data_IF_935029177947
#
_entry.id   IF_935029177947
#
_cell.length_a   1.000
_cell.length_b   1.000
_cell.length_c   1.000
_cell.angle_alpha   90.00
_cell.angle_beta   90.00
_cell.angle_gamma   90.00
#
_symmetry.space_group_name_H-M   'P 1'
#
loop_
_entity.id
_entity.type
_entity.pdbx_description
1 polymer ?
#
# COMPACT_ATOMS: atom_id res chain seq x y z
N UNK A 1 24.04 62.77 32.81
CA UNK A 1 23.90 62.46 31.38
C UNK A 1 23.57 60.42 31.61
N UNK A 2 22.13 60.44 31.59
CA UNK A 2 22.27 58.70 32.10
C UNK A 2 22.08 57.99 30.53
N UNK A 3 22.93 57.10 30.14
CA UNK A 3 22.55 56.35 29.38
C UNK A 3 21.75 55.21 29.29
N UNK A 4 20.43 54.97 28.84
CA UNK A 4 19.73 54.40 28.80
C UNK A 4 19.71 53.30 27.94
N UNK A 5 20.07 52.19 28.06
CA UNK A 5 20.10 50.86 27.34
C UNK A 5 18.85 50.01 26.98
N UNK A 6 18.21 50.38 26.29
CA UNK A 6 17.31 49.74 25.53
C UNK A 6 17.10 48.19 24.73
N UNK A 7 17.22 46.87 25.89
CA UNK A 7 17.18 45.29 25.49
C UNK A 7 16.11 45.51 24.20
N UNK A 8 16.21 45.10 23.06
CA UNK A 8 15.49 44.59 22.21
C UNK A 8 15.19 43.32 22.74
N UNK A 9 14.11 42.77 23.11
CA UNK A 9 13.42 41.29 23.32
C UNK A 9 13.20 40.82 22.02
N UNK A 10 13.66 40.04 20.96
CA UNK A 10 13.35 38.79 20.19
C UNK A 10 12.33 37.87 20.57
N UNK A 11 11.24 37.69 20.49
CA UNK A 11 10.53 36.83 20.42
C UNK A 11 10.38 35.86 19.23
N UNK A 12 11.32 34.84 19.68
CA UNK A 12 10.98 34.20 18.91
C UNK A 12 10.31 33.21 18.76
N UNK A 13 8.62 33.29 17.98
CA UNK A 13 7.39 32.32 18.15
C UNK A 13 7.78 31.15 17.18
N UNK A 14 8.03 29.75 17.53
CA UNK A 14 7.86 29.14 17.10
C UNK A 14 6.65 28.71 16.36
N UNK A 15 6.59 28.75 15.48
CA UNK A 15 4.97 27.94 15.00
C UNK A 15 5.30 26.24 14.99
N UNK A 16 4.32 25.72 16.04
CA UNK A 16 4.45 24.53 16.03
C UNK A 16 3.51 24.42 14.51
N UNK A 17 4.37 23.50 13.64
CA UNK A 17 3.71 23.27 12.84
C UNK A 17 3.11 21.37 13.11
N UNK A 18 1.86 21.58 13.73
CA UNK A 18 1.38 20.38 13.85
C UNK A 18 1.21 18.92 12.87
N UNK A 19 1.76 18.45 12.60
CA UNK A 19 2.09 17.21 11.68
C UNK A 19 0.29 16.71 11.63
N UNK A 20 0.09 16.84 10.13
CA UNK A 20 -0.95 16.61 9.74
C UNK A 20 -1.46 15.25 9.87
N UNK A 21 -2.77 15.05 9.80
CA UNK A 21 -3.49 14.15 10.45
C UNK A 21 -2.87 12.47 9.66
N UNK A 22 -2.95 11.50 10.14
CA UNK A 22 -2.37 10.24 9.11
C UNK A 22 -4.19 9.46 9.01
N UNK A 23 -3.81 9.73 7.44
CA UNK A 23 -4.63 8.73 6.98
C UNK A 23 -4.99 7.49 7.24
N UNK A 24 -6.44 7.53 7.76
CA UNK A 24 -7.22 5.75 8.10
C UNK A 24 -6.20 5.01 7.43
N UNK A 25 -6.12 3.62 7.63
CA UNK A 25 -5.71 2.28 6.91
C UNK A 25 -6.47 1.70 6.45
N UNK A 26 -6.54 1.61 4.58
CA UNK A 26 -7.21 0.42 4.02
C UNK A 26 -6.90 -0.72 3.96
N UNK A 27 -7.31 -2.24 4.40
CA UNK A 27 -6.85 -3.56 3.95
C UNK A 27 -7.93 -3.87 3.39
N UNK A 28 -6.92 -4.60 2.02
CA UNK A 28 -7.64 -5.89 1.17
C UNK A 28 -7.19 -6.84 1.98
N UNK A 29 -8.31 -7.89 2.24
CA UNK A 29 -8.03 -9.16 2.46
C UNK A 29 -8.53 -9.76 1.24
N UNK A 30 -7.69 -11.26 0.76
CA UNK A 30 -7.79 -12.53 -0.48
C UNK A 30 -7.46 -12.89 0.05
N UNK A 31 -7.52 -14.32 -0.76
CA UNK A 31 -7.39 -15.43 -0.71
C UNK A 31 -6.52 -15.84 -2.26
N UNK A 32 -5.22 -16.70 -2.40
CA UNK A 32 -4.40 -16.54 -2.90
C UNK A 32 -3.99 -17.95 -3.44
N UNK A 33 -4.18 -18.37 -4.47
CA UNK A 33 -4.27 -20.02 -4.28
C UNK A 33 -3.98 -20.52 -5.38
N UNK A 34 -3.70 -21.89 -5.80
CA UNK A 34 -3.06 -22.46 -6.61
C UNK A 34 -2.16 -23.62 -6.65
N UNK A 35 -1.08 -24.29 -7.37
CA UNK A 35 -0.14 -24.70 -7.16
C UNK A 35 1.46 -23.97 -7.93
N UNK A 36 2.01 -24.94 -8.44
CA UNK A 36 3.13 -24.72 -9.05
C UNK A 36 3.44 -23.61 -10.25
N UNK A 37 2.34 -24.19 -10.90
CA UNK A 37 2.02 -23.92 -12.57
C UNK A 37 0.81 -22.57 -12.69
N UNK A 38 -0.21 -22.25 -11.83
CA UNK A 38 -1.40 -21.82 -11.67
C UNK A 38 -1.26 -20.91 -10.43
N UNK A 39 -1.94 -19.53 -10.56
CA UNK A 39 -2.58 -19.08 -9.46
C UNK A 39 -3.98 -18.28 -9.68
N UNK A 40 -4.36 -18.16 -8.26
CA UNK A 40 -5.84 -17.54 -8.71
C UNK A 40 -6.29 -16.50 -7.19
N UNK A 41 -6.49 -15.86 -7.62
CA UNK A 41 -6.92 -14.49 -6.50
C UNK A 41 -8.61 -14.66 -6.16
N UNK A 42 -8.78 -14.11 -5.24
CA UNK A 42 -10.54 -14.20 -4.44
C UNK A 42 -10.72 -13.17 -3.35
N UNK A 43 -11.02 -12.18 -3.63
CA UNK A 43 -11.52 -10.74 -2.92
C UNK A 43 -12.09 -11.64 -1.90
N UNK A 44 -11.65 -11.31 -0.17
CA UNK A 44 -12.52 -11.76 0.63
C UNK A 44 -13.20 -10.58 1.68
N UNK A 45 -12.59 -9.59 1.62
CA UNK A 45 -13.21 -8.10 1.97
C UNK A 45 -12.22 -6.54 2.04
N UNK A 46 -12.67 -5.59 1.68
CA UNK A 46 -12.28 -4.67 2.26
C UNK A 46 -12.43 -4.03 3.47
N UNK A 47 -11.64 -3.65 4.54
CA UNK A 47 -12.10 -2.71 5.52
C UNK A 47 -11.22 -1.73 5.85
N UNK A 48 -11.52 -0.81 6.34
CA UNK A 48 -10.78 0.48 7.16
C UNK A 48 -10.39 -0.19 8.18
N UNK A 49 -9.22 -0.21 9.02
CA UNK A 49 -8.34 -0.45 10.19
C UNK A 49 -9.00 0.39 11.14
N UNK A 50 -8.69 0.27 12.54
CA UNK A 50 -9.43 1.42 13.25
C UNK A 50 -7.84 2.00 14.14
N UNK A 51 -6.85 1.94 13.46
CA UNK A 51 -5.28 2.86 13.41
C UNK A 51 -5.46 3.42 12.51
N UNK A 52 -4.76 4.97 12.50
CA UNK A 52 -4.35 5.42 11.24
C UNK A 52 -2.93 4.70 10.48
N UNK A 53 -2.92 5.24 8.94
CA UNK A 53 -1.86 4.74 8.32
C UNK A 53 -0.42 4.77 8.97
N UNK A 54 0.25 3.44 9.33
CA UNK A 54 1.39 3.74 10.24
C UNK A 54 2.72 4.16 9.09
N UNK A 55 2.68 4.32 7.89
CA UNK A 55 3.87 4.25 7.08
C UNK A 55 3.72 6.15 6.64
N UNK A 56 5.22 6.31 5.84
CA UNK A 56 5.57 7.68 6.24
C UNK A 56 4.33 8.31 4.72
N UNK A 57 3.18 9.13 4.80
CA UNK A 57 3.02 9.66 3.62
C UNK A 57 3.56 10.77 2.95
N UNK A 58 4.80 11.14 2.64
CA UNK A 58 5.57 11.34 2.22
C UNK A 58 6.02 10.53 1.15
N UNK A 59 6.11 8.86 1.40
CA UNK A 59 6.17 7.99 0.37
C UNK A 59 5.86 6.84 -0.06
N UNK A 60 4.49 7.30 -0.99
CA UNK A 60 3.10 6.73 -1.29
C UNK A 60 3.84 5.53 -2.48
N UNK A 61 4.85 5.86 -2.91
CA UNK A 61 5.45 5.13 -4.29
C UNK A 61 6.54 4.58 -4.13
N UNK A 62 6.75 2.96 -4.16
CA UNK A 62 7.67 2.08 -4.06
C UNK A 62 8.92 1.79 -4.91
N UNK A 63 9.99 2.29 -5.12
CA UNK A 63 10.92 2.60 -5.94
C UNK A 63 11.79 2.07 -5.97
N UNK A 64 11.55 1.03 -4.88
CA UNK A 64 12.83 -0.19 -5.03
C UNK A 64 12.89 -1.03 -5.63
N UNK A 65 12.39 -1.66 -6.32
CA UNK A 65 12.11 -2.45 -6.95
C UNK A 65 12.35 -3.87 -7.00
N UNK A 66 11.82 -4.24 -5.53
CA UNK A 66 12.26 -5.82 -5.25
C UNK A 66 11.02 -6.06 -4.71
N UNK A 67 11.32 -7.54 -4.41
CA UNK A 67 9.62 -8.31 -4.20
C UNK A 67 8.81 -9.21 -5.59
N UNK A 68 8.86 -10.11 -5.46
CA UNK A 68 7.97 -10.43 -6.24
C UNK A 68 5.93 -10.13 -7.33
N UNK A 69 5.65 -9.45 -5.69
CA UNK A 69 4.46 -8.49 -6.35
C UNK A 69 4.53 -7.18 -5.82
N UNK A 70 3.37 -6.59 -6.73
CA UNK A 70 3.68 -4.97 -6.31
C UNK A 70 1.78 -4.90 -6.20
N UNK A 71 1.56 -4.52 -5.12
CA UNK A 71 0.44 -3.08 -5.28
C UNK A 71 0.35 -1.78 -5.88
N UNK A 72 -0.60 -1.62 -6.62
CA UNK A 72 -0.66 -0.52 -6.97
C UNK A 72 -2.21 -0.01 -6.64
N UNK A 73 -2.64 1.37 -6.46
CA UNK A 73 -3.92 1.85 -6.32
C UNK A 73 -3.85 2.96 -6.91
N UNK A 74 -4.76 3.16 -7.95
CA UNK A 74 -4.95 4.31 -9.14
C UNK A 74 -6.10 4.40 -8.52
N UNK A 75 -6.37 5.64 -8.96
CA UNK A 75 -7.76 6.95 -9.03
C UNK A 75 -8.30 6.27 -10.38
N UNK A 76 -9.68 5.90 -9.79
CA UNK A 76 -10.78 5.23 -10.95
C UNK A 76 -11.36 5.89 -11.94
N UNK A 77 -11.24 7.14 -12.10
CA UNK A 77 -11.54 7.93 -12.92
C UNK A 77 -10.12 8.09 -14.53
N UNK A 78 -9.08 8.45 -13.59
CA UNK A 78 -8.14 9.14 -14.13
C UNK A 78 -6.80 7.67 -14.08
N UNK A 79 -6.87 6.55 -13.60
CA UNK A 79 -5.92 5.73 -13.56
C UNK A 79 -4.67 6.52 -12.91
N UNK A 80 -4.68 7.66 -12.78
CA UNK A 80 -3.07 8.10 -11.99
C UNK A 80 -2.66 7.62 -10.75
N UNK A 81 -1.42 6.94 -10.48
CA UNK A 81 -1.06 6.51 -9.67
C UNK A 81 -1.18 6.95 -8.17
N UNK A 82 -1.86 6.72 -7.39
CA UNK A 82 -1.62 6.69 -5.70
C UNK A 82 -0.84 6.43 -4.76
N UNK A 83 -0.98 5.00 -4.84
CA UNK A 83 -0.38 4.55 -3.99
C UNK A 83 0.51 3.15 -4.77
N UNK A 84 2.04 2.92 -4.27
CA UNK A 84 2.48 1.45 -4.68
C UNK A 84 3.38 1.13 -3.41
N UNK A 85 3.48 -0.45 -3.22
CA UNK A 85 4.58 -1.38 -2.13
C UNK A 85 4.71 -2.39 -3.18
N UNK A 86 6.19 -3.04 -3.01
CA UNK A 86 6.75 -4.44 -4.10
C UNK A 86 6.60 -4.88 -2.27
N UNK A 87 6.26 -6.20 -2.15
CA UNK A 87 6.28 -7.43 -1.39
C UNK A 87 6.22 -8.67 -1.89
N UNK A 88 6.34 -9.68 -0.81
CA UNK A 88 6.54 -11.22 -1.73
C UNK A 88 5.29 -11.66 -0.93
N UNK A 89 4.78 -12.71 -1.05
CA UNK A 89 4.07 -13.83 -0.51
C UNK A 89 4.11 -15.01 0.14
N UNK A 90 3.32 -15.78 1.42
CA UNK A 90 3.69 -17.02 1.34
C UNK A 90 3.31 -17.71 0.55
N UNK A 91 2.22 -17.44 -0.51
CA UNK A 91 2.09 -18.66 -1.82
C UNK A 91 2.98 -18.70 -2.29
N UNK A 92 3.67 -17.37 -2.73
CA UNK A 92 4.77 -17.07 -3.72
C UNK A 92 6.30 -18.16 -3.35
N UNK A 93 6.40 -17.91 -2.37
CA UNK A 93 7.52 -18.94 -1.32
C UNK A 93 7.35 -20.64 -1.58
N UNK A 94 5.55 -20.62 -0.77
CA UNK A 94 5.29 -21.95 -0.94
C UNK A 94 4.88 -22.80 -2.19
N UNK A 95 4.92 -21.95 -3.77
CA UNK A 95 4.93 -22.47 -4.84
C UNK A 95 5.55 -23.15 -5.50
N UNK A 96 7.44 -22.49 -4.87
CA UNK A 96 8.65 -22.91 -5.36
C UNK A 96 9.11 -24.61 -4.51
N UNK A 97 7.99 -25.31 -3.91
CA UNK A 97 8.34 -26.05 -3.05
C UNK A 97 7.86 -27.50 -3.92
N UNK A 98 8.20 -28.32 -3.52
CA UNK A 98 7.84 -30.08 -4.30
C UNK A 98 6.57 -30.01 -3.69
N UNK A 99 5.82 -29.63 -2.64
CA UNK A 99 4.45 -29.92 -2.27
C UNK A 99 3.66 -29.42 -3.54
N UNK A 100 4.10 -28.23 -4.01
CA UNK A 100 3.11 -27.21 -4.82
C UNK A 100 3.73 -28.07 -6.32
N UNK A 101 4.04 -29.02 -6.89
CA UNK A 101 3.92 -29.44 -8.12
C UNK A 101 2.81 -30.72 -7.90
N UNK A 102 2.51 -30.79 -6.82
CA UNK A 102 1.85 -32.23 -6.49
C UNK A 102 0.30 -31.74 -5.76
N UNK A 103 -0.24 -30.89 -5.17
CA UNK A 103 -0.88 -30.39 -4.78
C UNK A 103 -1.39 -29.09 -4.94
N UNK A 104 -2.57 -28.46 -4.73
CA UNK A 104 -3.07 -26.82 -5.05
C UNK A 104 -3.41 -26.36 -3.49
N UNK A 105 -3.31 -25.72 -3.01
CA UNK A 105 -3.26 -25.01 -1.35
C UNK A 105 -3.68 -23.29 -1.69
N UNK A 106 -4.56 -23.00 -0.63
CA UNK A 106 -5.33 -21.42 -0.02
C UNK A 106 -4.67 -20.97 0.98
N UNK A 107 -3.79 -19.35 0.48
CA UNK A 107 -3.33 -18.67 1.54
C UNK A 107 -4.05 -17.49 1.66
N UNK A 108 -4.26 -16.92 2.89
CA UNK A 108 -5.10 -15.85 3.27
C UNK A 108 -3.51 -14.72 3.10
N UNK A 109 -3.86 -13.97 2.52
CA UNK A 109 -3.21 -12.79 2.57
C UNK A 109 -3.72 -11.30 2.32
N UNK A 110 -3.01 -10.13 2.64
CA UNK A 110 -3.47 -8.72 2.54
C UNK A 110 -2.84 -8.04 2.14
N UNK A 111 -2.96 -6.64 1.32
CA UNK A 111 -1.93 -5.35 1.75
C UNK A 111 -2.80 -4.78 2.14
N UNK A 112 -2.12 -3.34 2.71
CA UNK A 112 -2.56 -2.28 3.30
C UNK A 112 -2.26 -0.80 2.29
N UNK A 113 -2.84 -0.06 2.73
CA UNK A 113 -2.66 1.12 2.04
C UNK A 113 -3.41 2.51 2.40
N UNK A 114 -2.44 3.92 2.16
CA UNK A 114 -3.46 4.86 3.06
C UNK A 114 -4.57 5.14 2.53
N UNK A 115 -6.02 5.36 3.59
CA UNK A 115 -7.52 5.63 2.73
C UNK A 115 -7.29 6.83 1.35
N UNK A 116 -7.50 6.22 0.56
CA UNK A 116 -8.08 7.54 -0.69
C UNK A 116 -9.32 8.24 -0.23
N UNK A 117 -9.29 9.40 -0.83
CA UNK A 117 -10.31 10.27 -1.13
C UNK A 117 -11.18 10.09 -1.83
N UNK A 118 -11.30 9.43 -3.03
CA UNK A 118 -11.68 9.10 -3.93
C UNK A 118 -11.51 7.41 -4.69
N UNK A 119 -12.69 7.22 -5.24
CA UNK A 119 -12.95 5.83 -6.11
C UNK A 119 -11.70 5.42 -6.14
N UNK A 120 -11.11 4.28 -6.25
CA UNK A 120 -9.84 3.54 -6.80
C UNK A 120 -10.11 2.32 -7.42
N UNK A 121 -9.22 1.83 -8.28
CA UNK A 121 -8.51 0.63 -8.21
C UNK A 121 -7.76 0.26 -7.93
N UNK A 122 -7.81 -1.13 -7.40
CA UNK A 122 -6.23 -1.97 -6.49
C UNK A 122 -6.16 -2.86 -7.65
N UNK A 123 -4.97 -3.05 -7.83
CA UNK A 123 -4.40 -3.88 -8.61
C UNK A 123 -3.15 -4.67 -7.79
N UNK A 124 -3.18 -6.23 -8.12
CA UNK A 124 -2.01 -7.03 -7.43
C UNK A 124 -1.11 -7.00 -8.59
N UNK A 125 -0.10 -7.03 -8.86
CA UNK A 125 0.81 -7.24 -10.13
C UNK A 125 2.27 -8.13 -9.75
N UNK A 126 2.23 -9.15 -10.63
CA UNK A 126 3.40 -10.34 -10.68
C UNK A 126 4.39 -9.78 -11.56
N UNK A 127 5.62 -10.26 -10.87
CA UNK A 127 7.03 -10.23 -11.50
C UNK A 127 7.04 -11.52 -12.33
N UNK A 128 7.39 -11.44 -14.31
CA UNK A 128 7.72 -12.21 -14.75
C UNK A 128 9.29 -12.69 -14.72
N UNK A 129 9.40 -13.47 -15.51
CA UNK A 129 11.22 -14.06 -15.64
C UNK A 129 11.87 -13.23 -16.14
N UNK A 130 11.38 -12.21 -16.59
CA UNK A 130 11.86 -10.89 -17.35
C UNK A 130 12.50 -10.43 -16.28
N UNK A 131 11.87 -10.06 -15.24
CA UNK A 131 11.55 -9.03 -14.61
C UNK A 131 10.88 -7.92 -14.31
N UNK A 132 9.54 -8.27 -15.02
CA UNK A 132 8.73 -6.80 -15.46
C UNK A 132 7.20 -7.65 -15.28
N UNK A 133 6.59 -6.47 -14.26
CA UNK A 133 5.70 -6.76 -13.64
C UNK A 133 4.18 -6.42 -15.06
N UNK A 134 3.58 -7.44 -14.73
CA UNK A 134 2.12 -7.64 -14.89
C UNK A 134 1.32 -7.58 -14.60
N UNK A 135 -0.17 -7.32 -14.65
CA UNK A 135 -1.20 -7.38 -13.60
C UNK A 135 -1.53 -8.61 -13.43
N UNK A 136 -1.55 -9.29 -12.60
CA UNK A 136 -2.60 -10.33 -12.09
C UNK A 136 -3.69 -10.55 -11.42
N UNK A 137 -4.24 -9.13 -10.98
CA UNK A 137 -5.73 -9.43 -10.27
C UNK A 137 -6.03 -7.92 -10.26
N UNK A 138 -7.29 -6.81 -10.11
CA UNK A 138 -7.50 -6.08 -9.39
C UNK A 138 -9.11 -6.08 -9.28
N UNK A 139 -9.74 -4.91 -8.20
CA UNK A 139 -10.92 -5.16 -7.64
C UNK A 139 -10.83 -3.51 -8.24
N UNK A 140 -11.98 -3.05 -8.36
CA UNK A 140 -12.77 -1.95 -8.79
C UNK A 140 -13.64 -1.34 -7.43
N UNK A 141 -13.33 -0.64 -6.56
CA UNK A 141 -14.08 0.19 -5.58
C UNK A 141 -14.51 1.07 -5.77
N UNK A 142 -15.90 1.35 -6.57
CA UNK A 142 -16.83 1.98 -6.84
C UNK A 142 -17.52 2.91 -6.13
N UNK A 143 -17.70 2.18 -4.80
CA UNK A 143 -18.04 2.67 -3.43
C UNK A 143 -17.16 2.93 -2.69
N UNK A 144 -16.28 4.67 -2.39
CA UNK A 144 -15.73 4.64 -1.39
C UNK A 144 -16.00 4.18 -0.33
N UNK A 145 -15.07 3.50 0.57
CA UNK A 145 -14.97 2.29 1.42
C UNK A 145 -15.78 3.44 2.46
N UNK A 146 -16.95 2.85 2.32
CA UNK A 146 -17.53 3.65 3.83
C UNK A 146 -17.07 3.12 5.63
#
# INVERSE_FOLDING_TARGET
MSKISLALFLACAAALAGAAPQPATVRVDYTHSGNALTDQYALERVLIEPLPWPGNPARNFDDSNRGQNRVEVADAKTGDLLYSRDFSTIFGEWRTTDEAAKVSRGFHESVRFPKPDRPVKVRILKRDERNLFSVAWSIEDRKSVV
#
